data_IF_015149146455
#
_entry.id   IF_015149146455
#
_cell.length_a   1.000
_cell.length_b   1.000
_cell.length_c   1.000
_cell.angle_alpha   90.00
_cell.angle_beta   90.00
_cell.angle_gamma   90.00
#
_symmetry.space_group_name_H-M   'P 1'
#
loop_
_entity.id
_entity.type
_entity.pdbx_description
1 polymer ?
#
# COMPACT_ATOMS: atom_id res chain seq x y z
N UNK A 1 -20.25 19.74 -23.38
CA UNK A 1 -18.84 19.51 -23.96
C UNK A 1 -19.11 18.14 -24.45
N UNK A 2 -18.83 17.79 -25.32
CA UNK A 2 -19.14 16.22 -26.14
C UNK A 2 -17.24 15.67 -26.37
N UNK A 3 -16.39 15.54 -25.17
CA UNK A 3 -15.21 14.84 -25.37
C UNK A 3 -14.89 13.55 -25.41
N UNK A 4 -14.27 13.38 -26.38
CA UNK A 4 -13.88 11.40 -26.64
C UNK A 4 -13.38 10.74 -25.68
N UNK A 5 -13.83 9.84 -25.19
CA UNK A 5 -13.07 8.95 -24.14
C UNK A 5 -11.69 8.07 -24.20
N UNK A 6 -11.22 8.15 -25.58
CA UNK A 6 -10.14 7.90 -25.95
C UNK A 6 -8.98 9.23 -25.48
N UNK A 7 -9.21 10.20 -25.51
CA UNK A 7 -8.44 11.43 -25.39
C UNK A 7 -8.46 11.49 -24.00
N UNK A 8 -9.07 11.01 -22.69
CA UNK A 8 -8.73 10.93 -21.29
C UNK A 8 -8.09 9.33 -21.22
N UNK A 9 -8.14 8.60 -21.89
CA UNK A 9 -7.56 7.70 -21.85
C UNK A 9 -5.63 7.99 -22.50
N UNK A 10 -5.44 8.36 -23.02
CA UNK A 10 -4.72 8.80 -23.77
C UNK A 10 -3.58 9.86 -22.71
N UNK A 11 -4.39 10.65 -21.99
CA UNK A 11 -4.10 11.21 -21.47
C UNK A 11 -3.49 10.86 -20.29
N UNK A 12 -4.62 9.80 -19.31
CA UNK A 12 -3.70 9.00 -18.04
C UNK A 12 -2.20 8.15 -18.34
N UNK A 13 -1.78 7.79 -19.85
CA UNK A 13 -0.99 7.04 -19.90
C UNK A 13 -0.08 7.86 -20.42
N UNK A 14 -0.14 9.02 -20.91
CA UNK A 14 0.76 10.09 -21.14
C UNK A 14 1.35 10.80 -19.53
N UNK A 15 0.58 11.04 -18.57
CA UNK A 15 0.37 11.11 -17.14
C UNK A 15 0.96 10.59 -16.33
N UNK A 16 0.56 9.44 -16.82
CA UNK A 16 1.07 8.09 -15.67
C UNK A 16 2.86 8.08 -15.88
N UNK A 17 3.10 7.97 -17.49
CA UNK A 17 4.69 7.61 -18.06
C UNK A 17 5.69 9.26 -18.02
N UNK A 18 5.02 10.17 -17.89
CA UNK A 18 5.55 11.44 -18.09
C UNK A 18 6.47 11.73 -19.19
N UNK A 19 6.15 11.28 -20.58
CA UNK A 19 7.01 10.83 -21.53
C UNK A 19 5.67 10.19 -22.78
N UNK A 20 5.82 11.07 -23.61
CA UNK A 20 4.80 10.51 -24.95
C UNK A 20 5.53 9.22 -25.76
N UNK A 21 6.60 9.23 -25.82
CA UNK A 21 7.36 7.80 -26.51
C UNK A 21 6.80 6.41 -25.85
N UNK A 22 6.83 6.39 -24.79
CA UNK A 22 6.89 5.44 -23.58
C UNK A 22 5.05 5.44 -23.72
N UNK A 23 4.09 5.93 -23.55
CA UNK A 23 3.17 5.93 -23.68
C UNK A 23 2.85 5.53 -24.68
N UNK A 24 2.66 5.96 -26.01
CA UNK A 24 3.38 5.86 -27.33
C UNK A 24 3.10 4.13 -27.55
N UNK A 25 4.25 3.47 -27.06
CA UNK A 25 4.88 2.07 -26.82
C UNK A 25 3.64 1.02 -26.51
N UNK A 26 2.99 1.42 -25.25
CA UNK A 26 2.06 0.98 -23.94
C UNK A 26 0.73 1.09 -24.61
N UNK A 27 0.17 1.95 -25.25
CA UNK A 27 -0.94 2.46 -26.34
C UNK A 27 -1.02 1.45 -28.15
N UNK A 28 0.63 1.22 -28.00
CA UNK A 28 0.20 0.37 -29.26
C UNK A 28 0.08 1.71 -30.62
N UNK A 29 0.48 3.09 -30.48
CA UNK A 29 0.24 4.05 -31.06
C UNK A 29 1.89 4.77 -31.79
N UNK A 30 1.21 5.65 -32.69
CA UNK A 30 2.53 6.89 -32.40
C UNK A 30 2.45 7.81 -31.88
N UNK A 31 3.66 8.48 -31.40
CA UNK A 31 3.69 9.12 -30.28
C UNK A 31 3.29 10.74 -31.41
N UNK A 32 3.17 11.12 -32.24
CA UNK A 32 2.57 12.26 -32.98
C UNK A 32 0.89 12.93 -32.88
N UNK A 33 0.68 11.09 -33.11
CA UNK A 33 -0.77 10.96 -32.50
C UNK A 33 -1.65 11.23 -30.97
N UNK A 34 -0.76 10.84 -30.15
CA UNK A 34 -0.60 11.29 -28.71
C UNK A 34 -0.70 12.81 -28.54
N UNK A 35 0.32 13.43 -29.20
CA UNK A 35 0.79 14.90 -29.24
C UNK A 35 -0.65 15.56 -29.50
N UNK A 36 -0.93 15.31 -30.77
CA UNK A 36 -2.42 15.99 -31.29
C UNK A 36 -3.31 15.68 -30.72
N UNK A 37 -3.78 14.74 -29.99
CA UNK A 37 -5.25 14.07 -29.31
C UNK A 37 -4.65 15.20 -27.75
N UNK A 38 -3.75 15.19 -26.96
CA UNK A 38 -3.60 15.69 -25.99
C UNK A 38 -3.67 17.28 -26.19
N UNK A 39 -3.14 17.75 -27.08
CA UNK A 39 -3.68 18.87 -27.95
C UNK A 39 -5.02 19.37 -28.26
N UNK A 40 -5.87 18.36 -28.52
CA UNK A 40 -7.59 18.72 -28.98
C UNK A 40 -7.78 19.07 -26.96
N UNK A 41 -7.48 17.77 -26.70
CA UNK A 41 -8.12 17.47 -25.63
C UNK A 41 -7.97 19.29 -24.27
N UNK A 42 -6.59 19.74 -24.01
CA UNK A 42 -6.49 20.91 -23.55
C UNK A 42 -7.41 22.22 -24.47
N UNK A 43 -7.43 22.16 -25.56
CA UNK A 43 -8.23 22.75 -26.59
C UNK A 43 -9.75 23.15 -25.71
N UNK A 44 -10.09 21.74 -25.92
CA UNK A 44 -11.83 21.62 -25.14
C UNK A 44 -11.85 21.41 -23.69
N UNK A 45 -10.78 21.87 -22.96
CA UNK A 45 -10.75 22.04 -21.57
C UNK A 45 -10.36 23.42 -21.58
N UNK A 46 -9.94 23.83 -22.21
CA UNK A 46 -9.33 25.64 -22.43
C UNK A 46 -7.89 25.96 -21.52
N UNK A 47 -7.45 24.54 -20.56
CA UNK A 47 -6.75 24.51 -19.67
C UNK A 47 -5.37 23.41 -20.42
N UNK A 48 -3.91 24.25 -20.10
CA UNK A 48 -2.75 23.03 -20.71
C UNK A 48 -2.93 22.20 -19.24
N UNK A 49 -2.72 21.04 -19.91
CA UNK A 49 -2.13 19.44 -18.40
C UNK A 49 -1.50 19.70 -18.67
N UNK A 50 0.09 19.41 -19.86
CA UNK A 50 1.12 19.12 -19.38
C UNK A 50 2.07 20.35 -19.69
N UNK A 51 3.17 20.77 -18.66
CA UNK A 51 4.47 21.33 -19.19
C UNK A 51 5.63 20.79 -19.44
N UNK A 52 6.08 21.09 -20.57
CA UNK A 52 7.60 20.70 -20.49
C UNK A 52 8.82 20.98 -19.84
N UNK A 53 9.78 19.42 -19.45
CA UNK A 53 10.73 19.31 -18.66
C UNK A 53 11.58 18.77 -18.55
N UNK A 54 12.29 19.76 -19.97
CA UNK A 54 13.41 19.03 -20.50
C UNK A 54 12.78 18.67 -21.85
N UNK A 55 13.38 16.99 -21.97
CA UNK A 55 12.92 16.15 -23.23
C UNK A 55 11.59 15.64 -22.37
N UNK A 56 11.20 15.37 -21.32
CA UNK A 56 10.08 14.70 -20.73
C UNK A 56 8.79 15.93 -20.54
N UNK A 57 7.51 15.75 -20.16
CA UNK A 57 6.69 16.17 -19.46
C UNK A 57 6.13 16.36 -18.34
N UNK A 58 5.43 17.03 -17.55
CA UNK A 58 5.05 16.85 -15.95
C UNK A 58 3.84 17.60 -16.30
N UNK A 59 2.76 16.90 -15.41
CA UNK A 59 1.73 17.64 -15.19
C UNK A 59 1.69 19.00 -14.79
N UNK A 60 0.61 20.06 -15.00
CA UNK A 60 0.13 21.64 -14.51
C UNK A 60 -0.66 20.89 -13.63
N UNK A 61 -0.84 22.03 -12.19
CA UNK A 61 -1.78 21.76 -11.79
C UNK A 61 -2.99 20.88 -12.05
N UNK A 62 -3.84 21.93 -12.81
CA UNK A 62 -4.82 21.43 -13.34
C UNK A 62 -5.22 19.98 -14.31
N UNK A 63 -3.61 19.72 -14.59
CA UNK A 63 -3.53 18.43 -15.00
C UNK A 63 -2.88 17.52 -14.01
N UNK A 64 -2.83 17.59 -12.78
CA UNK A 64 -3.03 16.76 -11.59
C UNK A 64 -4.24 16.75 -10.90
N UNK A 65 -5.14 17.63 -11.05
CA UNK A 65 -6.53 17.27 -10.33
C UNK A 65 -6.82 16.86 -11.48
N UNK A 66 -7.05 16.98 -12.40
CA UNK A 66 -7.75 15.64 -14.08
C UNK A 66 -7.02 14.78 -13.89
N UNK A 67 -6.07 13.97 -13.93
CA UNK A 67 -4.85 12.95 -13.18
C UNK A 67 -5.54 12.33 -12.07
N UNK A 68 -5.79 13.01 -11.28
CA UNK A 68 -6.18 11.96 -9.95
C UNK A 68 -8.00 11.42 -10.33
N UNK A 69 -8.47 12.04 -11.04
CA UNK A 69 -10.32 11.50 -11.19
C UNK A 69 -10.00 10.80 -12.30
N UNK A 70 -9.35 10.94 -13.67
CA UNK A 70 -9.10 10.44 -14.23
C UNK A 70 -8.58 8.50 -14.03
N UNK A 71 -7.83 8.91 -13.38
CA UNK A 71 -6.81 7.62 -12.98
C UNK A 71 -7.82 6.88 -12.28
N UNK A 72 -8.60 7.65 -11.20
CA UNK A 72 -9.94 6.40 -10.49
C UNK A 72 -10.66 5.93 -11.75
N UNK A 73 -11.03 7.05 -12.62
CA UNK A 73 -11.91 6.37 -13.72
C UNK A 73 -11.67 4.64 -14.88
N UNK A 74 -10.11 4.95 -14.95
CA UNK A 74 -9.67 4.18 -15.55
C UNK A 74 -9.72 2.75 -14.95
N UNK A 75 -9.03 3.12 -13.32
CA UNK A 75 -9.03 1.58 -12.44
C UNK A 75 -10.51 0.99 -12.91
N UNK A 76 -11.32 1.65 -12.43
CA UNK A 76 -12.56 1.30 -12.76
C UNK A 76 -13.11 0.31 -13.98
N UNK A 77 -13.13 0.88 -15.03
CA UNK A 77 -12.85 0.44 -16.05
C UNK A 77 -11.95 -0.73 -16.29
N UNK A 78 -10.90 -0.43 -16.29
CA UNK A 78 -9.97 -2.26 -16.00
C UNK A 78 -10.33 -2.93 -14.99
N UNK A 79 -10.63 -2.73 -13.78
CA UNK A 79 -11.49 -3.90 -13.37
C UNK A 79 -12.43 -4.43 -13.76
N UNK A 80 -13.27 -3.61 -14.68
CA UNK A 80 -14.65 -4.41 -15.12
C UNK A 80 -14.13 -5.03 -16.59
N UNK A 81 -13.50 -4.54 -16.63
CA UNK A 81 -12.34 -5.42 -18.20
C UNK A 81 -11.87 -7.17 -17.66
N UNK A 82 -11.62 -7.10 -16.19
CA UNK A 82 -11.10 -8.09 -15.88
C UNK A 82 -11.88 -8.90 -15.43
N UNK A 83 -12.53 -8.49 -14.77
CA UNK A 83 -13.77 -9.14 -13.96
C UNK A 83 -14.67 -9.69 -15.38
N UNK A 84 -15.00 -8.91 -16.62
CA UNK A 84 -15.78 -10.13 -17.47
C UNK A 84 -14.68 -10.84 -18.23
N UNK A 85 -13.36 -10.91 -18.46
CA UNK A 85 -12.60 -11.73 -19.03
C UNK A 85 -12.35 -13.16 -18.22
N UNK A 86 -12.85 -12.83 -17.18
CA UNK A 86 -12.79 -13.51 -15.74
C UNK A 86 -13.90 -14.43 -16.11
N UNK A 87 -15.53 -13.90 -16.84
CA UNK A 87 -16.29 -14.71 -16.66
C UNK A 87 -16.25 -15.15 -18.42
N UNK A 88 -15.90 -14.89 -19.10
CA UNK A 88 -15.03 -15.70 -20.52
C UNK A 88 -14.27 -17.05 -20.08
N UNK A 89 -13.41 -17.11 -19.19
CA UNK A 89 -12.27 -18.38 -19.04
C UNK A 89 -13.49 -18.86 -17.94
N UNK A 90 -14.05 -20.18 -18.26
CA UNK A 90 -14.81 -20.91 -17.32
C UNK A 90 -13.50 -21.63 -16.57
N UNK A 91 -12.21 -21.34 -16.64
CA UNK A 91 -11.47 -22.06 -16.12
C UNK A 91 -10.06 -21.69 -15.33
N UNK A 92 -10.32 -20.26 -14.86
CA UNK A 92 -9.59 -19.38 -14.64
C UNK A 92 -10.18 -17.84 -13.98
N UNK A 93 -9.76 -17.39 -13.22
CA UNK A 93 -10.84 -15.85 -12.69
C UNK A 93 -9.18 -15.50 -12.04
N UNK A 94 -9.19 -13.58 -11.74
CA UNK A 94 -8.71 -13.12 -10.72
C UNK A 94 -9.30 -12.80 -9.59
N UNK A 95 -8.60 -12.49 -8.53
CA UNK A 95 -8.51 -12.04 -7.26
C UNK A 95 -7.87 -10.21 -7.47
N UNK A 96 -8.09 -9.69 -6.73
CA UNK A 96 -7.06 -8.46 -7.01
C UNK A 96 -7.40 -7.98 -5.08
N UNK A 97 -6.38 -8.12 -4.77
CA UNK A 97 -6.07 -7.67 -3.39
C UNK A 97 -4.82 -6.36 -2.70
N UNK A 98 -5.18 -5.52 -2.86
CA UNK A 98 -4.37 -4.34 -1.90
C UNK A 98 -3.75 -4.68 -0.59
N UNK A 99 -2.70 -5.08 -0.16
CA UNK A 99 -2.60 -4.79 1.35
C UNK A 99 -1.06 -4.21 1.64
N UNK A 100 -1.39 -3.77 2.91
CA UNK A 100 -0.26 -3.51 3.81
C UNK A 100 1.05 -4.42 3.95
N UNK A 101 2.06 -3.70 4.05
CA UNK A 101 3.08 -4.76 4.22
C UNK A 101 2.99 -5.83 5.48
N UNK A 102 3.00 -5.36 6.32
CA UNK A 102 2.47 -6.10 7.65
C UNK A 102 1.46 -6.99 7.77
N UNK A 103 0.41 -6.63 7.06
CA UNK A 103 -0.82 -7.38 6.82
C UNK A 103 -0.57 -8.16 5.51
N UNK A 104 -0.12 -8.29 4.89
CA UNK A 104 0.71 -9.05 3.90
C UNK A 104 1.33 -10.29 4.53
N UNK A 105 2.69 -9.93 5.39
CA UNK A 105 3.13 -11.02 5.68
C UNK A 105 2.52 -12.07 6.79
N UNK A 106 1.88 -11.11 7.78
CA UNK A 106 1.39 -11.93 8.60
C UNK A 106 0.03 -12.53 8.87
N UNK A 107 -1.03 -12.11 7.81
CA UNK A 107 -2.12 -12.78 7.60
C UNK A 107 -2.51 -13.00 5.95
N UNK A 108 -1.48 -12.02 5.10
CA UNK A 108 -2.26 -12.24 3.53
C UNK A 108 -1.68 -14.00 2.93
N UNK A 109 -0.24 -14.04 3.11
CA UNK A 109 0.59 -14.90 3.27
C UNK A 109 0.35 -16.04 3.03
N UNK A 110 0.28 -16.24 4.44
CA UNK A 110 -0.46 -17.57 5.01
C UNK A 110 -2.57 -17.97 4.37
N UNK A 111 -2.71 -16.77 4.04
CA UNK A 111 -4.23 -17.10 3.66
C UNK A 111 -4.05 -17.70 2.21
N UNK A 112 -3.11 -16.64 1.51
CA UNK A 112 -2.99 -17.63 0.10
C UNK A 112 -2.23 -19.00 -0.40
N UNK A 113 -1.31 -18.94 0.65
CA UNK A 113 -1.13 -20.37 0.57
C UNK A 113 -2.12 -21.58 0.66
N UNK A 114 -3.09 -21.60 1.37
CA UNK A 114 -4.54 -22.15 1.33
C UNK A 114 -5.31 -22.19 0.52
N UNK A 115 -5.69 -21.10 0.05
CA UNK A 115 -6.26 -20.71 -1.39
C UNK A 115 -6.08 -20.94 -2.23
N UNK A 116 -4.40 -20.81 -2.76
CA UNK A 116 -3.71 -21.37 -3.89
C UNK A 116 -3.83 -22.73 -3.81
N UNK A 117 -3.66 -23.62 -2.79
CA UNK A 117 -4.18 -25.21 -2.69
C UNK A 117 -5.79 -25.66 -3.34
N UNK A 118 -6.40 -24.96 -2.73
CA UNK A 118 -7.73 -25.16 -2.96
C UNK A 118 -7.89 -24.54 -4.32
N UNK A 119 -7.16 -23.55 -4.67
CA UNK A 119 -8.14 -22.83 -6.31
C UNK A 119 -6.81 -22.41 -6.65
N UNK A 120 -5.85 -23.57 -7.50
CA UNK A 120 -4.53 -23.42 -8.38
C UNK A 120 -4.90 -22.65 -9.09
N UNK A 121 -6.02 -22.65 -9.78
CA UNK A 121 -6.38 -21.61 -11.20
C UNK A 121 -6.66 -20.47 -11.38
N UNK A 122 -6.80 -20.15 -9.80
CA UNK A 122 -7.43 -18.64 -10.18
C UNK A 122 -6.01 -18.08 -9.75
N UNK A 123 -5.75 -16.55 -11.00
CA UNK A 123 -4.72 -15.65 -10.40
C UNK A 123 -4.96 -14.55 -9.46
N UNK A 124 -4.11 -14.63 -9.04
CA UNK A 124 -3.88 -13.32 -7.53
C UNK A 124 -3.43 -12.22 -8.24
N UNK A 125 -3.77 -11.09 -8.58
CA UNK A 125 -2.93 -9.71 -8.31
C UNK A 125 -3.02 -8.73 -7.20
N UNK A 126 -1.53 -8.72 -6.81
CA UNK A 126 -1.51 -8.54 -5.51
C UNK A 126 -0.78 -6.79 -5.22
N UNK A 127 -1.49 -5.84 -4.73
CA UNK A 127 -0.83 -4.63 -4.44
C UNK A 127 -0.69 -4.19 -3.44
N UNK A 128 1.08 -4.29 -3.21
CA UNK A 128 1.53 -3.39 -2.03
C UNK A 128 2.09 -2.18 -1.54
N UNK A 129 1.11 -1.71 -0.35
CA UNK A 129 0.83 -0.27 -0.75
C UNK A 129 1.21 -0.37 0.71
N UNK A 130 0.88 1.61 1.20
CA UNK A 130 0.57 1.58 2.53
C UNK A 130 -0.97 1.84 2.64
N UNK A 131 -1.36 1.21 3.98
CA UNK A 131 -2.63 1.41 4.32
C UNK A 131 -3.40 2.00 3.86
N UNK A 132 -3.52 3.38 4.01
CA UNK A 132 -4.24 4.84 3.27
C UNK A 132 -4.49 4.18 1.43
N UNK A 133 -2.99 3.86 1.13
CA UNK A 133 -3.13 3.83 -0.28
C UNK A 133 -3.68 2.58 -0.99
N UNK A 134 -4.19 1.60 -0.14
CA UNK A 134 -4.43 0.27 0.19
C UNK A 134 -6.11 0.90 -0.04
N UNK A 135 -6.59 1.41 0.59
CA UNK A 135 -7.69 1.64 0.95
C UNK A 135 -8.49 2.56 -0.15
N UNK A 136 -7.45 3.70 -0.53
CA UNK A 136 -7.15 4.34 -1.70
C UNK A 136 -7.50 3.59 -3.13
N UNK A 137 -7.47 2.39 -3.24
CA UNK A 137 -6.92 1.48 -4.99
C UNK A 137 -8.26 1.10 -5.00
N UNK A 138 -8.89 0.48 -3.00
CA UNK A 138 -10.44 -0.66 -2.84
C UNK A 138 -11.46 0.97 -3.40
N UNK A 139 -11.19 2.04 -3.00
CA UNK A 139 -12.43 2.60 -2.69
C UNK A 139 -12.75 2.79 -4.66
N UNK A 140 -11.10 3.33 -5.36
CA UNK A 140 -11.17 3.25 -6.80
C UNK A 140 -12.01 2.34 -7.96
N UNK A 141 -11.89 1.26 -7.23
CA UNK A 141 -12.23 -0.57 -7.76
C UNK A 141 -10.90 -0.73 -8.01
N UNK A 142 -9.59 -0.34 -8.17
CA UNK A 142 -8.46 -0.90 -7.98
C UNK A 142 -8.17 -2.35 -7.76
N UNK A 143 -8.59 -2.79 -6.63
CA UNK A 143 -8.74 -3.76 -5.67
C UNK A 143 -10.49 -4.06 -5.62
N UNK A 144 -10.66 -5.98 -5.34
CA UNK A 144 -11.71 -6.10 -4.59
C UNK A 144 -11.68 -6.45 -3.46
N UNK A 145 -10.88 -6.41 -2.48
CA UNK A 145 -10.68 -6.42 -1.15
C UNK A 145 -9.27 -5.32 -0.92
N UNK A 146 -9.45 -4.83 0.45
CA UNK A 146 -8.04 -4.51 1.12
C UNK A 146 -7.86 -5.50 2.34
N UNK A 147 -6.38 -5.77 2.64
CA UNK A 147 -6.08 -6.23 3.59
C UNK A 147 -5.09 -5.44 4.39
N UNK A 148 -5.36 -4.50 5.47
CA UNK A 148 -4.06 -3.14 6.09
C UNK A 148 -4.31 -3.13 7.23
N UNK A 149 -2.73 -3.10 7.84
CA UNK A 149 -2.51 -2.91 9.61
C UNK A 149 -2.91 -1.01 9.56
N UNK A 150 -3.50 -1.30 10.53
CA UNK A 150 -3.73 0.33 11.19
C UNK A 150 -4.73 0.61 10.45
N UNK A 151 -5.59 1.30 10.97
CA UNK A 151 -7.09 1.79 10.72
C UNK A 151 -6.98 3.26 11.80
N UNK A 152 -6.92 4.38 11.27
CA UNK A 152 -6.53 5.41 12.27
C UNK A 152 -8.46 5.96 11.95
N UNK A 153 -8.57 5.69 10.90
CA UNK A 153 -10.30 6.21 10.20
C UNK A 153 -10.75 5.47 9.80
N UNK A 154 -11.87 5.60 9.74
CA UNK A 154 -12.83 4.15 9.29
C UNK A 154 -13.83 5.25 8.36
N UNK A 155 -13.24 4.79 7.22
CA UNK A 155 -14.34 5.75 5.80
C UNK A 155 -15.71 4.66 6.34
N UNK A 156 -17.31 5.60 6.33
CA UNK A 156 -18.40 4.85 6.41
C UNK A 156 -18.86 4.25 5.34
N UNK A 157 -18.50 4.39 4.06
CA UNK A 157 -18.71 3.50 2.58
C UNK A 157 -17.92 2.82 2.67
N UNK A 158 -16.63 1.99 3.50
CA UNK A 158 -15.96 0.45 3.52
C UNK A 158 -16.59 -0.27 4.72
N UNK A 159 -16.58 -1.34 4.86
CA UNK A 159 -16.71 -2.55 5.91
C UNK A 159 -15.21 -2.57 6.18
N UNK A 160 -15.42 -3.05 7.82
CA UNK A 160 -13.67 -3.24 8.06
C UNK A 160 -13.83 -4.32 9.12
N UNK A 161 -12.93 -5.57 8.63
CA UNK A 161 -13.66 -6.93 9.84
C UNK A 161 -12.53 -7.23 10.26
N UNK A 162 -12.61 -7.09 11.72
CA UNK A 162 -10.93 -7.09 12.47
C UNK A 162 -10.55 -8.68 12.40
N UNK A 163 -9.37 -8.60 11.79
CA UNK A 163 -8.76 -10.43 11.81
C UNK A 163 -7.90 -10.89 12.47
N UNK A 164 -7.39 -10.00 13.02
CA UNK A 164 -6.03 -10.43 14.02
C UNK A 164 -4.94 -8.51 14.38
N UNK A 165 -4.16 -8.88 15.41
CA UNK A 165 -3.30 -7.78 15.50
C UNK A 165 -2.11 -8.55 15.57
N UNK A 166 -1.08 -7.24 15.78
CA UNK A 166 0.26 -7.49 15.82
C UNK A 166 0.81 -6.55 17.11
N UNK A 167 2.18 -6.85 17.29
CA UNK A 167 2.78 -6.04 18.05
C UNK A 167 3.99 -5.64 17.79
N UNK A 168 4.82 -4.14 18.18
CA UNK A 168 5.71 -3.63 17.36
C UNK A 168 6.99 -3.68 18.61
N UNK A 169 7.97 -3.96 18.49
CA UNK A 169 9.57 -4.15 18.61
C UNK A 169 10.68 -2.99 18.36
N UNK A 170 11.02 -2.46 19.56
CA UNK A 170 12.50 -1.62 18.96
C UNK A 170 13.07 -2.32 18.84
N UNK A 171 14.40 -2.40 17.74
CA UNK A 171 15.26 -3.06 17.31
C UNK A 171 16.35 -2.36 17.20
N UNK A 172 17.40 -2.38 17.42
CA UNK A 172 18.88 -2.21 17.55
C UNK A 172 20.17 -3.24 16.46
N UNK A 173 20.84 -2.62 16.08
CA UNK A 173 22.10 -4.05 15.45
C UNK A 173 22.71 -4.28 17.39
N UNK A 174 23.26 -5.04 16.90
CA UNK A 174 23.42 -6.23 17.93
C UNK A 174 24.70 -5.40 18.76
N UNK A 175 25.33 -4.88 18.11
CA UNK A 175 26.64 -3.99 18.66
C UNK A 175 26.43 -2.62 18.92
N UNK A 176 25.22 -2.06 18.96
CA UNK A 176 24.45 -0.92 19.43
C UNK A 176 25.01 -0.85 20.32
N UNK A 177 25.42 0.44 20.59
CA UNK A 177 25.68 1.23 22.29
C UNK A 177 24.26 1.64 23.23
N UNK A 178 23.93 0.44 23.46
CA UNK A 178 22.79 0.48 24.86
C UNK A 178 23.57 0.87 26.13
N UNK A 179 23.31 2.51 26.76
CA UNK A 179 23.45 2.45 28.22
C UNK A 179 22.61 2.26 29.85
N UNK A 180 21.69 1.87 29.20
CA UNK A 180 20.46 1.05 30.24
C UNK A 180 20.13 -0.31 29.75
N UNK A 181 19.47 -1.22 31.12
CA UNK A 181 19.24 -2.31 31.11
C UNK A 181 17.74 -1.90 30.33
N UNK A 182 16.74 -1.10 30.81
CA UNK A 182 15.66 -0.80 30.04
C UNK A 182 15.55 0.72 29.64
N UNK A 183 14.06 0.64 28.89
CA UNK A 183 14.10 2.23 28.45
C UNK A 183 12.71 2.09 28.44
N UNK A 184 11.88 3.52 28.71
CA UNK A 184 10.25 4.33 28.43
C UNK A 184 10.73 4.41 27.10
N UNK A 185 9.45 4.50 26.21
CA UNK A 185 9.02 4.81 24.98
C UNK A 185 9.63 6.01 24.69
N UNK A 186 9.11 7.02 25.72
CA UNK A 186 10.25 8.33 25.48
C UNK A 186 11.50 8.71 25.60
N UNK A 187 12.41 7.27 26.37
CA UNK A 187 13.75 7.26 26.12
C UNK A 187 13.88 6.82 24.00
N UNK A 188 13.20 6.53 23.22
CA UNK A 188 13.35 6.40 22.04
C UNK A 188 13.69 7.36 21.32
N UNK A 189 13.38 8.40 21.89
CA UNK A 189 13.73 9.75 20.94
C UNK A 189 15.21 10.36 21.07
N UNK A 190 15.91 9.89 22.04
CA UNK A 190 17.47 9.86 22.03
C UNK A 190 18.05 9.37 21.58
N UNK A 191 17.59 8.35 20.21
CA UNK A 191 18.20 7.48 19.79
C UNK A 191 17.97 8.07 17.96
N UNK A 192 19.19 8.00 17.09
CA UNK A 192 18.45 7.68 15.38
C UNK A 192 17.28 7.02 15.63
N UNK A 193 16.28 7.13 15.43
CA UNK A 193 15.14 6.30 14.75
C UNK A 193 14.98 6.37 13.12
N UNK A 194 14.49 5.39 13.02
CA UNK A 194 14.15 4.81 11.73
C UNK A 194 13.12 4.54 11.77
N UNK A 195 12.31 4.80 10.87
CA UNK A 195 10.59 5.01 10.79
C UNK A 195 10.13 4.76 8.80
N UNK A 196 8.79 4.40 9.04
CA UNK A 196 8.04 4.87 7.86
C UNK A 196 7.76 5.93 7.48
N UNK A 197 7.87 6.96 6.35
CA UNK A 197 7.44 8.05 5.77
C UNK A 197 6.00 8.86 6.49
N UNK A 198 6.04 9.87 5.86
CA UNK A 198 5.18 10.45 6.90
C UNK A 198 3.44 10.28 6.79
N UNK A 199 3.00 10.11 5.10
CA UNK A 199 2.43 9.45 4.94
C UNK A 199 1.49 7.97 4.39
N UNK A 200 2.22 7.81 6.06
CA UNK A 200 1.89 6.55 6.50
C UNK A 200 0.71 6.15 7.55
N UNK A 201 0.28 5.16 7.84
CA UNK A 201 -0.80 4.98 8.78
C UNK A 201 0.19 5.14 10.46
N UNK A 202 1.30 4.57 9.86
CA UNK A 202 2.69 4.35 10.94
C UNK A 202 2.92 5.37 11.57
N UNK A 203 3.77 6.30 10.76
CA UNK A 203 4.08 7.50 10.93
C UNK A 203 3.17 8.70 11.94
N UNK A 204 2.10 8.29 11.69
CA UNK A 204 0.98 9.28 12.36
C UNK A 204 1.08 8.78 13.55
N UNK A 205 1.03 6.99 13.72
CA UNK A 205 0.38 6.63 15.07
C UNK A 205 2.07 6.58 15.57
N UNK A 206 2.91 6.52 15.42
CA UNK A 206 4.24 6.86 16.22
C UNK A 206 4.19 8.16 16.90
N UNK A 207 3.73 9.46 16.14
CA UNK A 207 3.74 10.78 15.76
C UNK A 207 2.63 11.09 17.23
N UNK A 208 1.57 10.43 17.31
CA UNK A 208 0.38 10.57 18.54
C UNK A 208 1.39 9.73 19.44
N UNK A 209 1.45 8.67 19.56
CA UNK A 209 2.05 8.11 20.05
C UNK A 209 3.17 8.29 21.70
N UNK A 210 4.42 9.39 20.43
CA UNK A 210 5.22 9.96 21.08
C UNK A 210 4.91 11.09 21.82
N UNK A 211 4.12 12.27 20.68
CA UNK A 211 3.47 13.17 21.61
C UNK A 211 2.47 12.98 22.93
N UNK A 212 1.60 12.07 23.22
CA UNK A 212 1.17 11.36 24.65
C UNK A 212 2.71 11.44 25.68
N UNK A 213 3.29 10.97 25.28
CA UNK A 213 5.06 10.80 25.92
C UNK A 213 5.70 12.14 26.00
N UNK A 214 4.67 13.44 25.70
CA UNK A 214 5.56 14.99 25.76
C UNK A 214 6.76 15.02 25.35
N UNK A 215 7.33 14.19 23.97
CA UNK A 215 8.11 14.28 22.95
C UNK A 215 7.79 14.87 21.77
N UNK A 216 8.83 14.73 21.24
CA UNK A 216 8.57 14.86 19.47
C UNK A 216 9.07 13.84 18.41
N UNK A 217 8.47 13.17 17.94
CA UNK A 217 8.65 12.05 17.28
C UNK A 217 9.37 12.68 15.69
N UNK A 218 10.57 12.48 15.37
CA UNK A 218 11.84 12.91 14.61
C UNK A 218 12.36 11.90 13.69
N UNK A 219 11.98 10.65 13.15
CA UNK A 219 12.75 10.05 12.55
C UNK A 219 14.23 10.19 11.99
N UNK A 220 15.30 10.00 11.83
CA UNK A 220 16.70 10.68 11.37
C UNK A 220 16.78 9.83 9.17
N UNK A 221 15.59 8.38 9.40
CA UNK A 221 15.55 8.08 8.33
C UNK A 221 14.31 7.74 8.20
N UNK A 222 13.69 7.85 7.02
CA UNK A 222 12.48 7.85 6.51
C UNK A 222 12.42 6.62 5.25
N UNK A 223 11.60 5.73 5.19
CA UNK A 223 11.45 4.26 4.62
C UNK A 223 9.96 4.30 3.91
N UNK A 224 10.27 3.64 2.73
CA UNK A 224 9.06 3.51 1.93
C UNK A 224 7.98 2.64 2.50
N UNK A 225 9.03 1.75 2.81
CA UNK A 225 8.37 -0.13 3.62
C UNK A 225 8.23 -0.45 4.87
N UNK A 226 7.85 -1.25 5.29
CA UNK A 226 8.46 -1.67 6.51
C UNK A 226 9.38 -2.79 7.07
N UNK A 227 9.94 -3.73 5.97
CA UNK A 227 10.68 -4.54 5.51
C UNK A 227 12.16 -3.86 5.40
N UNK A 228 12.26 -2.65 4.68
CA UNK A 228 13.22 -1.94 5.02
C UNK A 228 13.98 -1.47 5.63
N UNK A 229 13.37 -1.75 7.30
CA UNK A 229 13.76 -1.01 8.65
C UNK A 229 15.01 -1.80 8.87
N UNK A 230 14.56 -3.66 9.18
CA UNK A 230 15.61 -4.51 9.42
C UNK A 230 16.69 -4.06 9.14
N UNK A 231 16.47 -4.28 7.59
CA UNK A 231 18.14 -4.17 6.94
C UNK A 231 18.94 -2.90 7.20
N UNK A 232 18.90 -2.10 7.36
CA UNK A 232 19.01 -0.36 7.76
C UNK A 232 19.29 -0.64 9.31
N UNK A 233 18.71 -1.05 10.27
CA UNK A 233 19.03 -1.11 11.28
C UNK A 233 20.06 -2.02 11.57
N UNK A 234 20.98 -3.00 10.89
CA UNK A 234 21.33 -3.70 10.81
C UNK A 234 22.97 -3.29 10.97
N UNK A 235 23.03 -2.22 9.79
CA UNK A 235 23.72 -1.26 9.80
C UNK A 235 24.37 -0.43 10.60
N UNK A 236 23.64 -0.45 11.80
CA UNK A 236 24.08 0.38 12.81
C UNK A 236 23.36 1.73 12.47
N UNK A 237 22.19 2.11 11.76
CA UNK A 237 22.29 3.48 11.49
C UNK A 237 21.23 4.01 12.53
N UNK A 238 20.69 3.34 13.51
CA UNK A 238 19.80 3.54 14.38
C UNK A 238 18.55 2.69 15.01
N UNK A 239 17.87 3.07 15.32
CA UNK A 239 16.47 1.97 16.03
C UNK A 239 15.58 2.00 15.21
N UNK A 240 14.94 1.07 14.68
CA UNK A 240 13.58 1.14 13.96
C UNK A 240 12.33 0.39 15.04
N UNK A 241 11.43 0.84 14.69
CA UNK A 241 10.32 0.38 15.46
C UNK A 241 9.79 -0.82 14.48
N UNK A 242 9.65 -1.91 14.55
CA UNK A 242 8.84 -2.99 13.47
C UNK A 242 8.36 -4.07 14.01
N UNK A 243 7.50 -4.54 13.23
CA UNK A 243 6.10 -5.74 13.20
C UNK A 243 6.49 -6.63 13.94
N UNK A 244 6.24 -7.45 14.81
CA UNK A 244 6.99 -8.60 15.29
C UNK A 244 7.29 -10.02 14.35
N UNK A 245 6.23 -9.83 13.34
CA UNK A 245 5.87 -10.83 12.21
C UNK A 245 7.38 -10.49 11.19
N UNK A 246 8.39 -9.71 11.64
CA UNK A 246 9.30 -10.18 10.65
C UNK A 246 10.49 -10.25 11.51
N UNK A 247 10.75 -9.50 12.30
CA UNK A 247 11.51 -10.80 13.46
C UNK A 247 10.96 -12.41 13.50
N UNK A 248 9.79 -12.76 13.18
CA UNK A 248 9.68 -14.33 13.37
C UNK A 248 10.30 -14.67 11.87
N UNK A 249 10.52 -14.42 10.95
CA UNK A 249 10.12 -14.43 9.72
C UNK A 249 11.82 -14.35 9.29
N UNK A 250 13.02 -14.22 10.26
CA UNK A 250 14.16 -14.23 10.00
C UNK A 250 14.90 -15.59 10.60
N UNK A 251 15.91 -16.12 10.01
CA UNK A 251 16.50 -16.86 9.87
C UNK A 251 17.76 -17.04 11.82
N UNK A 252 17.98 -18.00 12.41
CA UNK A 252 18.66 -17.55 13.81
C UNK A 252 19.60 -16.82 13.37
N UNK A 253 20.82 -16.69 12.42
CA UNK A 253 21.91 -16.30 11.61
C UNK A 253 21.75 -15.17 11.76
N UNK A 254 20.57 -15.09 11.03
CA UNK A 254 20.02 -13.35 10.73
C UNK A 254 20.00 -12.45 11.92
N UNK A 255 19.32 -13.71 12.94
CA UNK A 255 18.66 -12.59 14.14
C UNK A 255 19.71 -12.21 14.88
N UNK A 256 20.85 -12.71 14.77
CA UNK A 256 22.24 -12.46 15.07
C UNK A 256 22.12 -11.26 15.47
N UNK A 257 22.16 -10.29 14.17
CA UNK A 257 22.28 -8.76 13.73
C UNK A 257 21.78 -8.11 14.47
N UNK A 258 20.55 -8.06 15.60
CA UNK A 258 19.16 -7.29 16.12
C UNK A 258 19.69 -7.86 17.49
N UNK A 259 19.39 -7.00 18.33
CA UNK A 259 18.99 -6.71 19.68
C UNK A 259 17.80 -5.90 19.66
N UNK A 260 16.60 -6.90 20.87
CA UNK A 260 15.35 -5.90 21.06
C UNK A 260 16.15 -4.61 22.24
N UNK A 261 15.32 -3.63 22.21
CA UNK A 261 15.28 -2.74 22.95
C UNK A 261 14.18 -2.98 24.16
N UNK A 262 14.76 -3.44 25.54
CA UNK A 262 14.39 -3.71 26.68
C UNK A 262 13.36 -2.36 26.85
N UNK A 263 12.15 -2.67 26.99
CA UNK A 263 11.11 -1.04 27.23
C UNK A 263 10.37 -1.98 28.95
N UNK A 264 10.32 -0.80 29.48
CA UNK A 264 9.42 -0.74 30.58
C UNK A 264 7.95 -0.86 30.79
N UNK A 265 7.34 -0.57 29.53
CA UNK A 265 6.33 -0.47 29.35
C UNK A 265 5.90 -0.55 27.91
N UNK A 266 4.83 -1.58 27.39
CA UNK A 266 4.69 -2.31 26.44
C UNK A 266 4.14 -1.42 25.62
N UNK A 267 4.82 -1.07 23.66
CA UNK A 267 4.25 -0.77 22.86
C UNK A 267 2.68 -1.26 22.66
N UNK A 268 1.77 -0.01 22.05
CA UNK A 268 0.15 -0.19 21.89
C UNK A 268 0.22 -1.56 20.45
N UNK A 269 -0.76 -2.99 20.68
CA UNK A 269 -0.87 -3.54 19.97
C UNK A 269 -1.47 -2.17 18.78
N UNK A 270 -1.17 -2.97 17.61
CA UNK A 270 -2.08 -2.79 16.37
C UNK A 270 -2.96 -3.61 15.49
N UNK A 271 -4.17 -3.30 15.34
CA UNK A 271 -4.71 -4.22 14.46
C UNK A 271 -4.74 -4.28 12.85
N UNK A 272 -5.18 -5.73 12.07
CA UNK A 272 -5.19 -6.16 11.11
C UNK A 272 -6.48 -5.91 10.52
N UNK A 273 -7.07 -5.77 9.29
CA UNK A 273 -8.07 -5.64 9.10
C UNK A 273 -8.44 -5.99 7.77
N UNK A 274 -9.89 -7.15 7.36
CA UNK A 274 -10.06 -6.70 6.07
C UNK A 274 -10.56 -5.65 5.76
N UNK A 275 -10.82 -5.00 4.42
CA UNK A 275 -11.62 -3.95 4.01
C UNK A 275 -12.38 -4.41 2.72
N UNK A 276 -13.35 -3.70 2.96
CA UNK A 276 -14.65 -3.65 1.55
C UNK A 276 -15.23 -2.73 1.42
N UNK A 277 -15.91 -2.87 0.32
CA UNK A 277 -16.67 -1.34 -0.19
C UNK A 277 -18.36 -2.02 0.53
N UNK A 278 -18.97 -1.45 1.08
CA UNK A 278 -20.19 -2.22 1.80
C UNK A 278 -21.22 -2.59 0.68
N UNK A 279 -21.43 -1.52 -0.57
CA UNK A 279 -22.51 -2.16 -1.47
C UNK A 279 -22.01 -3.10 -2.90
N UNK A 280 -20.86 -2.91 -2.97
CA UNK A 280 -20.34 -3.81 -4.28
C UNK A 280 -20.08 -5.45 -3.18
N UNK A 281 -20.96 -6.50 -3.90
CA UNK A 281 -21.21 -7.85 -3.75
C UNK A 281 -19.43 -7.62 -4.55
N UNK A 282 -18.89 -9.56 -3.57
CA UNK A 282 -17.63 -10.10 -4.00
C UNK A 282 -18.16 -10.82 -5.19
N UNK A 283 -17.20 -10.77 -6.01
CA UNK A 283 -16.93 -12.42 -6.67
C UNK A 283 -16.96 -13.72 -5.75
N UNK A 284 -17.18 -14.76 -6.43
CA UNK A 284 -16.95 -15.87 -5.62
C UNK A 284 -15.68 -16.25 -5.10
N UNK A 285 -14.76 -15.97 -6.36
CA UNK A 285 -13.44 -16.26 -6.04
C UNK A 285 -12.61 -15.34 -4.62
N UNK A 286 -13.09 -14.09 -4.62
CA UNK A 286 -12.86 -13.38 -3.44
C UNK A 286 -13.40 -14.07 -2.49
N UNK A 287 -14.94 -14.05 -2.13
CA UNK A 287 -15.56 -14.50 -1.29
C UNK A 287 -14.93 -15.70 -0.76
N UNK A 288 -14.13 -16.22 -1.43
CA UNK A 288 -13.68 -17.92 -0.37
C UNK A 288 -12.04 -17.34 -0.21
N UNK A 289 -11.35 -16.13 -0.37
CA UNK A 289 -10.22 -16.00 0.15
C UNK A 289 -10.58 -15.17 1.44
N UNK A 290 -11.61 -14.34 1.25
CA UNK A 290 -12.48 -13.98 2.76
C UNK A 290 -12.50 -14.66 3.70
N UNK A 291 -13.29 -15.78 3.22
CA UNK A 291 -13.49 -16.89 4.25
C UNK A 291 -12.21 -17.64 4.89
N UNK A 292 -11.26 -17.63 3.96
CA UNK A 292 -10.27 -18.48 4.44
C UNK A 292 -9.33 -17.67 5.41
N UNK A 293 -9.86 -15.95 5.26
CA UNK A 293 -8.72 -15.08 6.17
C UNK A 293 -9.72 -15.43 7.41
N UNK A 294 -11.35 -15.42 7.45
CA UNK A 294 -11.89 -15.18 8.98
C UNK A 294 -11.79 -16.78 9.60
N UNK A 295 -11.91 -17.53 8.73
CA UNK A 295 -11.22 -18.11 9.55
C UNK A 295 -10.04 -18.94 10.28
N UNK A 296 -9.00 -18.34 9.33
CA UNK A 296 -7.88 -18.36 10.12
C UNK A 296 -7.53 -17.37 11.36
N UNK A 297 -8.97 -16.49 11.68
CA UNK A 297 -8.49 -15.23 12.76
C UNK A 297 -9.30 -15.92 13.25
N UNK A 298 -10.33 -17.20 13.54
CA UNK A 298 -11.58 -17.73 14.38
C UNK A 298 -12.60 -17.12 14.25
N UNK A 299 -12.91 -16.26 13.33
CA UNK A 299 -14.27 -15.51 12.95
C UNK A 299 -15.22 -16.24 12.24
N UNK A 300 -16.41 -16.43 12.62
CA UNK A 300 -17.40 -17.51 11.96
C UNK A 300 -17.61 -16.33 10.13
N UNK A 301 -17.45 -17.46 9.21
CA UNK A 301 -17.47 -16.51 8.01
C UNK A 301 -18.81 -15.78 7.85
#
# INVERSE_FOLDING_TARGET
>A
MDINYEYYKIFYYVAQYENFTLAAEKLYANQPNLTRTIKKLEQSLGVSLFAKRGRNVCLTPEGKELYERISAAMEQIESAERELSSFAALEGGYISVGASEVALHKSLLPALRTYKQAHPKINVLLFNHSSPQAVSTLKNGGCDIAVISVANEFDPALEYTKIGEYSEIPVCAADFPLRKESFTIADLCDFPLISLGRNTASYEAYKFLFQSKQKIFRPEIEVATADQILPIVSYGLGVGLVADIFLQEQSQESLKKYKKIPLSESLPKRNIYIVRKKRQPLNLATKKLVQILLSSAGIEP
#
